data_IF_743590086750
#
_entry.id   IF_743590086750
#
_cell.length_a   1.000
_cell.length_b   1.000
_cell.length_c   1.000
_cell.angle_alpha   90.00
_cell.angle_beta   90.00
_cell.angle_gamma   90.00
#
_symmetry.space_group_name_H-M   'P 1'
#
loop_
_entity.id
_entity.type
_entity.pdbx_description
1 polymer ?
#
# COMPACT_ATOMS: atom_id res chain seq x y z
N UNK A 1 19.82 -11.75 -9.07
CA UNK A 1 18.16 -11.81 -8.21
C UNK A 1 16.93 -12.76 -9.30
N UNK A 2 16.79 -13.80 -8.47
CA UNK A 2 15.85 -15.02 -9.35
C UNK A 2 14.56 -13.55 -8.31
N UNK A 3 13.54 -13.74 -9.58
CA UNK A 3 12.12 -13.22 -9.20
C UNK A 3 11.40 -14.24 -8.95
N UNK A 4 11.31 -14.59 -7.18
CA UNK A 4 9.93 -15.99 -7.15
C UNK A 4 9.00 -14.92 -6.93
N UNK A 5 7.51 -16.05 -7.86
CA UNK A 5 6.45 -15.34 -8.10
C UNK A 5 5.74 -15.27 -6.64
N UNK A 6 6.00 -13.77 -5.99
CA UNK A 6 5.25 -13.08 -4.44
C UNK A 6 3.80 -13.39 -5.01
N UNK A 7 3.33 -14.25 -4.08
CA UNK A 7 1.79 -13.99 -4.00
C UNK A 7 1.13 -12.83 -3.23
N UNK A 8 0.50 -12.33 -3.72
CA UNK A 8 -0.10 -10.91 -3.50
C UNK A 8 -1.53 -11.42 -3.98
N UNK A 9 -2.06 -11.94 -3.87
CA UNK A 9 -3.48 -12.20 -4.54
C UNK A 9 -4.36 -11.29 -3.37
N UNK A 10 -4.50 -10.87 -2.41
CA UNK A 10 -5.19 -10.03 -1.26
C UNK A 10 -3.98 -9.41 -0.18
N UNK A 11 -4.31 -8.28 -0.13
CA UNK A 11 -3.65 -6.89 1.05
C UNK A 11 -4.83 -6.68 1.42
N UNK A 12 -4.98 -6.26 2.61
CA UNK A 12 -5.78 -5.24 3.87
C UNK A 12 -5.24 -4.16 3.55
N UNK A 13 -5.60 -3.72 2.71
CA UNK A 13 -4.77 -2.13 2.74
C UNK A 13 -5.19 -1.09 3.94
N UNK A 14 -6.40 -1.61 4.29
CA UNK A 14 -6.84 -0.46 5.67
C UNK A 14 -6.29 -1.15 6.94
N UNK A 15 -5.58 -2.23 7.41
CA UNK A 15 -4.84 -2.70 7.87
C UNK A 15 -3.32 -2.09 7.93
N UNK A 16 -2.93 -2.00 6.80
CA UNK A 16 -1.36 -1.61 6.65
C UNK A 16 -1.92 -0.12 7.06
N UNK A 17 -2.45 0.60 6.46
CA UNK A 17 -2.69 2.03 6.77
C UNK A 17 -2.43 2.47 7.91
N UNK A 18 -3.39 1.71 8.96
CA UNK A 18 -3.85 1.78 10.55
C UNK A 18 -2.19 1.64 11.18
N UNK A 19 -1.12 0.61 10.88
CA UNK A 19 -0.55 0.12 11.25
C UNK A 19 0.65 1.00 11.04
N UNK A 20 0.85 1.87 10.01
CA UNK A 20 1.45 3.25 9.62
C UNK A 20 0.89 4.42 10.20
N UNK A 21 -0.32 4.62 11.15
CA UNK A 21 -0.83 5.93 11.77
C UNK A 21 -1.18 6.89 11.07
N UNK A 22 -1.35 6.67 9.49
CA UNK A 22 -1.95 7.35 8.34
C UNK A 22 -3.61 7.73 7.98
N UNK A 23 -3.78 8.18 7.81
CA UNK A 23 -5.35 8.81 7.42
C UNK A 23 -4.95 8.50 5.89
N UNK A 24 -6.11 8.05 5.42
CA UNK A 24 -6.47 7.61 4.22
C UNK A 24 -6.11 8.73 2.95
N UNK A 25 -6.50 9.85 3.06
CA UNK A 25 -5.46 10.91 2.40
C UNK A 25 -3.99 10.93 2.46
N UNK A 26 -3.18 10.79 3.26
CA UNK A 26 -2.05 10.84 3.08
C UNK A 26 -1.37 9.53 2.70
N UNK A 27 -2.42 8.03 2.85
CA UNK A 27 -1.68 7.00 2.73
C UNK A 27 -2.48 6.81 1.03
N UNK A 28 -3.34 7.79 0.30
CA UNK A 28 -3.94 7.82 -1.13
C UNK A 28 -2.27 8.53 -2.03
N UNK A 29 -2.25 9.76 -1.26
CA UNK A 29 -1.02 10.43 -1.30
C UNK A 29 -0.06 9.48 -2.12
N UNK A 30 0.47 9.01 -0.64
CA UNK A 30 1.88 8.27 -0.97
C UNK A 30 2.24 7.07 -1.86
N UNK A 31 0.52 6.70 -2.02
CA UNK A 31 0.57 5.27 -3.10
C UNK A 31 0.10 5.93 -4.68
N UNK A 32 0.18 7.15 -4.77
CA UNK A 32 -0.04 7.88 -6.17
C UNK A 32 -1.62 7.82 -6.84
N UNK A 33 -2.48 7.18 -5.47
CA UNK A 33 -4.05 7.44 -6.00
C UNK A 33 -4.64 8.11 -5.47
N UNK A 34 -6.25 8.53 -5.97
CA UNK A 34 -7.04 9.64 -5.00
C UNK A 34 -7.44 8.68 -3.67
N UNK A 35 -7.73 9.28 -2.98
CA UNK A 35 -8.31 9.23 -1.13
C UNK A 35 -9.84 8.05 -1.65
N UNK A 36 -10.83 8.47 -2.58
CA UNK A 36 -11.98 7.89 -3.27
C UNK A 36 -11.72 6.45 -3.85
N UNK A 37 -9.94 6.18 -4.47
CA UNK A 37 -9.93 5.04 -5.11
C UNK A 37 -9.25 4.24 -3.91
N UNK A 38 -8.39 4.46 -2.75
CA UNK A 38 -8.09 4.37 -1.79
C UNK A 38 -9.17 3.52 -1.25
N UNK A 39 -10.25 4.78 -0.43
CA UNK A 39 -11.37 4.09 0.59
C UNK A 39 -12.31 2.81 -0.52
N UNK A 40 -12.06 2.87 -1.91
CA UNK A 40 -12.90 1.89 -2.72
C UNK A 40 -12.05 0.23 -2.46
N UNK A 41 -10.99 0.25 -2.28
CA UNK A 41 -9.74 -0.79 -1.70
C UNK A 41 -9.92 -1.51 -0.72
N UNK A 42 -9.78 -0.28 0.68
CA UNK A 42 -10.41 -0.81 1.82
C UNK A 42 -11.79 -1.22 2.18
N UNK A 43 -12.69 -1.04 1.41
CA UNK A 43 -13.92 -1.31 1.31
C UNK A 43 -14.35 -2.90 0.52
N UNK A 44 -12.79 -3.57 -0.09
CA UNK A 44 -13.42 -4.45 -1.12
C UNK A 44 -14.13 -4.19 -2.31
N UNK A 45 -14.37 -3.25 -2.65
CA UNK A 45 -15.27 -2.24 -4.14
C UNK A 45 -13.98 -2.55 -5.33
N UNK A 46 -13.05 -2.62 -4.90
CA UNK A 46 -11.42 -2.70 -6.13
C UNK A 46 -10.17 -3.48 -5.19
N UNK A 47 -9.95 -3.69 -6.08
CA UNK A 47 -8.52 -4.36 -5.96
C UNK A 47 -7.37 -3.52 -6.19
N UNK A 48 -6.40 -3.14 -5.04
CA UNK A 48 -5.35 -2.67 -5.69
C UNK A 48 -4.50 -2.93 -7.14
N UNK A 49 -4.05 -2.59 -7.82
CA UNK A 49 -3.21 -3.26 -9.12
C UNK A 49 -2.04 -4.22 -8.24
N UNK A 50 -1.08 -4.87 -9.19
CA UNK A 50 -0.64 -5.47 -8.65
C UNK A 50 0.91 -5.04 -8.18
N UNK A 51 1.08 -3.61 -8.90
CA UNK A 51 2.41 -2.79 -7.99
C UNK A 51 1.83 -1.79 -6.88
N UNK A 52 0.56 -2.07 -6.65
CA UNK A 52 0.44 -1.09 -5.17
C UNK A 52 0.59 -2.06 -3.87
N UNK A 53 -0.04 -3.72 -4.96
CA UNK A 53 -0.13 -4.69 -3.77
C UNK A 53 1.16 -4.83 -2.97
N UNK A 54 2.54 -5.07 -4.29
CA UNK A 54 3.47 -5.20 -4.15
C UNK A 54 4.24 -4.13 -3.04
N UNK A 55 4.07 -3.04 -3.16
CA UNK A 55 4.43 -1.64 -2.51
C UNK A 55 3.65 -1.99 -1.28
N UNK A 56 2.04 -1.87 -0.85
CA UNK A 56 1.44 -2.42 0.30
C UNK A 56 2.27 -3.03 1.10
N UNK A 57 2.88 -3.77 0.51
CA UNK A 57 3.39 -5.29 1.56
C UNK A 57 5.08 -4.99 2.02
N UNK A 58 5.63 -3.90 1.30
CA UNK A 58 6.84 -3.68 1.28
C UNK A 58 6.55 -2.76 2.52
N UNK A 59 5.56 -1.65 2.25
CA UNK A 59 5.41 -0.54 3.46
C UNK A 59 5.14 -1.49 4.63
N UNK A 60 4.38 -2.55 4.75
CA UNK A 60 3.68 -2.94 5.90
C UNK A 60 5.13 -4.08 7.03
N UNK A 61 6.12 -4.20 5.95
CA UNK A 61 7.37 -4.88 6.43
C UNK A 61 8.35 -4.02 7.19
N UNK A 62 8.66 -3.20 6.37
CA UNK A 62 9.52 -2.20 6.09
C UNK A 62 9.47 -0.47 5.98
N UNK A 63 8.58 -0.38 6.55
CA UNK A 63 7.85 1.14 6.68
C UNK A 63 9.33 2.46 6.61
N UNK A 64 9.92 2.22 7.71
CA UNK A 64 10.84 3.46 7.31
C UNK A 64 11.80 3.19 6.15
N UNK A 65 12.02 2.13 5.72
CA UNK A 65 12.97 1.75 4.35
C UNK A 65 12.09 2.61 3.22
N UNK A 66 11.04 2.59 3.71
CA UNK A 66 9.57 3.19 1.98
C UNK A 66 9.93 4.43 1.90
N UNK A 67 9.54 5.40 3.94
CA UNK A 67 9.88 6.43 3.81
C UNK A 67 11.11 7.22 3.78
N UNK A 68 12.41 6.36 4.03
CA UNK A 68 13.64 6.72 3.55
C UNK A 68 13.38 7.06 2.38
N UNK A 69 13.08 6.28 1.11
CA UNK A 69 13.64 5.81 0.14
C UNK A 69 12.21 7.24 -0.95
N UNK A 70 11.24 7.74 -0.08
CA UNK A 70 10.73 8.67 -1.04
C UNK A 70 10.63 9.77 -0.15
N UNK A 71 11.68 10.15 0.66
CA UNK A 71 11.77 11.58 1.47
C UNK A 71 12.38 11.68 0.45
N UNK A 72 12.56 13.14 -0.39
CA UNK A 72 13.16 14.16 -0.92
C UNK A 72 14.42 15.20 0.18
#
# INVERSE_FOLDING_TARGET
MRVTAVDLETVDAKAIRQKLHLTQDEMAAFLGTSASGYKKWEQGARQPSGAARTLLRVMEKEPEAVLRALSN
#
